data_IF_144879154383
#
_entry.id   IF_144879154383
#
_cell.length_a   1.000
_cell.length_b   1.000
_cell.length_c   1.000
_cell.angle_alpha   90.00
_cell.angle_beta   90.00
_cell.angle_gamma   90.00
#
_symmetry.space_group_name_H-M   'P 1'
#
loop_
_entity.id
_entity.type
_entity.pdbx_description
1 polymer ?
#
# COMPACT_ATOMS: atom_id res chain seq x y z
N UNK A 1 26.14 34.04 -4.21
CA UNK A 1 24.98 33.27 -4.46
C UNK A 1 24.73 31.92 -4.45
N UNK A 2 22.96 31.37 -3.57
CA UNK A 2 23.43 30.17 -3.41
C UNK A 2 23.49 29.20 -4.52
N UNK A 3 23.77 28.02 -4.03
CA UNK A 3 24.17 26.84 -5.43
C UNK A 3 23.18 26.08 -5.47
N UNK A 4 22.58 26.17 -6.70
CA UNK A 4 21.05 25.26 -7.57
C UNK A 4 20.37 23.76 -6.78
N UNK A 5 21.45 23.09 -6.18
CA UNK A 5 21.54 21.82 -5.33
C UNK A 5 20.69 22.43 -3.84
N UNK A 6 20.98 23.19 -3.55
CA UNK A 6 20.83 24.38 -2.16
C UNK A 6 19.25 24.53 -2.15
N UNK A 7 18.58 25.39 -3.42
CA UNK A 7 17.82 25.71 -3.34
C UNK A 7 16.85 24.40 -3.94
N UNK A 8 16.88 23.53 -4.60
CA UNK A 8 16.37 22.26 -5.26
C UNK A 8 16.33 21.31 -3.75
N UNK A 9 16.26 21.38 -3.05
CA UNK A 9 16.60 20.56 -1.63
C UNK A 9 15.21 20.94 -1.32
N UNK A 10 14.42 22.49 -0.91
CA UNK A 10 13.34 22.86 -0.06
C UNK A 10 12.10 22.47 -1.57
N UNK A 11 12.22 22.54 -2.82
CA UNK A 11 11.27 21.96 -3.62
C UNK A 11 11.34 20.48 -3.40
N UNK A 12 12.13 19.93 -3.31
CA UNK A 12 12.07 18.67 -3.37
C UNK A 12 11.56 17.66 -1.76
N UNK A 13 11.44 18.60 -0.98
CA UNK A 13 10.82 18.39 0.15
C UNK A 13 9.30 19.26 0.54
N UNK A 14 8.80 20.10 -0.20
CA UNK A 14 7.63 20.09 -0.79
C UNK A 14 6.92 19.48 -1.61
N UNK A 15 7.16 18.16 -1.85
CA UNK A 15 6.93 17.44 -2.75
C UNK A 15 6.90 17.65 -4.38
N UNK A 16 7.96 18.20 -4.99
CA UNK A 16 8.23 18.29 -6.35
C UNK A 16 9.04 16.91 -6.61
N UNK A 17 8.31 16.83 -8.44
CA UNK A 17 9.18 16.21 -7.92
C UNK A 17 10.58 16.36 -8.89
N UNK A 18 11.42 15.06 -9.20
CA UNK A 18 12.78 15.55 -9.83
C UNK A 18 12.76 15.72 -11.49
N UNK A 19 11.54 15.81 -12.05
CA UNK A 19 11.55 16.41 -13.24
C UNK A 19 10.63 17.52 -13.29
N UNK A 20 10.09 17.90 -12.45
CA UNK A 20 10.07 19.58 -12.02
C UNK A 20 10.77 20.49 -11.73
N UNK A 21 11.72 19.50 -10.66
CA UNK A 21 13.00 20.27 -10.25
C UNK A 21 13.93 20.88 -11.37
N UNK A 22 13.96 19.78 -12.43
CA UNK A 22 14.85 20.24 -13.45
C UNK A 22 14.74 20.63 -14.41
N UNK A 23 13.24 21.49 -14.73
CA UNK A 23 12.61 22.23 -15.49
C UNK A 23 12.79 23.56 -14.70
N UNK A 24 12.46 23.68 -13.43
CA UNK A 24 12.47 24.71 -12.48
C UNK A 24 14.01 25.66 -12.98
N UNK A 25 15.20 24.37 -12.46
CA UNK A 25 16.49 25.22 -12.22
C UNK A 25 16.99 25.18 -13.81
N UNK A 26 16.73 24.51 -14.70
CA UNK A 26 16.97 24.30 -16.24
C UNK A 26 18.01 23.55 -16.18
N UNK A 27 18.37 22.24 -15.25
CA UNK A 27 18.93 21.13 -15.47
C UNK A 27 18.28 19.82 -15.56
N UNK A 28 19.23 19.03 -16.07
CA UNK A 28 18.94 17.61 -16.30
C UNK A 28 18.79 16.61 -15.03
N UNK A 29 17.00 15.82 -15.11
CA UNK A 29 16.83 15.03 -14.23
C UNK A 29 17.70 14.51 -13.60
N UNK A 30 19.08 13.86 -14.27
CA UNK A 30 19.57 12.86 -13.89
C UNK A 30 20.52 13.90 -13.02
N UNK A 31 20.54 14.96 -12.82
CA UNK A 31 21.70 15.78 -12.37
C UNK A 31 20.89 15.81 -10.54
N UNK A 32 19.36 15.85 -10.66
CA UNK A 32 18.92 16.04 -9.34
C UNK A 32 18.75 14.85 -8.66
N UNK A 33 18.88 13.64 -9.18
CA UNK A 33 18.92 12.19 -8.93
C UNK A 33 19.89 11.99 -8.40
N UNK A 34 21.54 12.85 -9.14
CA UNK A 34 22.89 12.82 -8.05
C UNK A 34 22.94 13.83 -7.18
N UNK A 35 22.00 14.99 -7.27
CA UNK A 35 21.85 15.69 -5.91
C UNK A 35 21.05 14.60 -4.93
N UNK A 36 20.14 14.51 -5.43
CA UNK A 36 19.32 13.61 -3.86
C UNK A 36 20.39 12.58 -3.49
N UNK A 37 20.87 11.99 -4.45
CA UNK A 37 21.17 10.61 -3.89
C UNK A 37 23.17 11.25 -3.19
N UNK A 38 23.70 12.52 -3.49
CA UNK A 38 25.14 13.04 -2.97
C UNK A 38 25.04 13.72 -1.90
N UNK A 39 23.19 14.36 -1.25
CA UNK A 39 23.44 15.25 -0.48
C UNK A 39 22.09 14.45 0.50
N UNK A 40 21.90 13.35 0.50
CA UNK A 40 21.07 12.19 1.13
C UNK A 40 19.69 13.15 1.42
N UNK A 41 19.12 13.79 0.28
CA UNK A 41 17.85 14.27 0.83
C UNK A 41 16.80 13.52 1.14
N UNK A 42 16.39 13.19 2.38
CA UNK A 42 15.47 12.21 2.74
C UNK A 42 14.21 13.28 2.60
N UNK A 43 13.36 12.23 2.50
CA UNK A 43 11.59 12.94 1.82
C UNK A 43 11.24 12.93 3.28
N UNK A 44 10.40 14.14 3.59
CA UNK A 44 9.74 15.08 4.57
C UNK A 44 8.93 14.76 4.26
N UNK A 45 7.79 13.89 3.97
CA UNK A 45 6.49 14.52 3.72
C UNK A 45 5.88 14.38 5.23
N UNK A 46 5.42 15.96 5.20
CA UNK A 46 4.81 16.40 6.39
C UNK A 46 3.55 15.77 7.07
N UNK A 47 4.15 14.77 8.79
CA UNK A 47 3.03 14.57 9.09
C UNK A 47 3.75 14.39 10.93
N UNK A 48 3.99 15.37 11.89
CA UNK A 48 4.48 15.48 13.37
C UNK A 48 5.74 14.52 13.11
N UNK A 49 6.70 15.06 15.27
CA UNK A 49 7.41 14.21 15.45
C UNK A 49 7.38 12.76 15.67
N UNK A 50 8.41 12.01 15.10
CA UNK A 50 8.20 10.44 15.26
C UNK A 50 8.90 9.95 16.50
N UNK A 51 8.12 9.51 17.00
CA UNK A 51 8.71 8.30 18.22
C UNK A 51 9.58 7.09 17.08
N UNK A 52 10.28 7.18 17.13
CA UNK A 52 11.16 6.14 16.41
C UNK A 52 11.61 4.92 16.64
N UNK A 53 11.18 3.88 15.67
CA UNK A 53 11.71 2.88 16.33
C UNK A 53 11.03 1.58 15.91
N UNK A 54 9.40 1.76 16.00
CA UNK A 54 8.44 0.47 15.65
C UNK A 54 7.66 0.83 13.91
N UNK A 55 7.64 2.15 14.00
CA UNK A 55 6.38 2.42 12.74
C UNK A 55 7.45 2.29 11.45
N UNK A 56 8.73 2.57 11.51
CA UNK A 56 9.44 2.27 9.88
C UNK A 56 9.65 0.89 9.50
N UNK A 57 9.70 -0.20 10.59
CA UNK A 57 9.81 -1.37 10.25
C UNK A 57 8.19 -2.16 9.58
N UNK A 58 7.35 -1.87 10.61
CA UNK A 58 6.18 -2.13 9.61
C UNK A 58 5.64 -1.63 8.74
N UNK A 59 5.92 -0.62 8.50
CA UNK A 59 5.66 -0.19 6.91
C UNK A 59 6.21 -0.71 5.75
N UNK A 60 7.76 -1.22 6.06
CA UNK A 60 7.82 -2.08 5.39
C UNK A 60 7.58 -3.30 5.12
N UNK A 61 7.58 -4.21 6.25
CA UNK A 61 6.78 -5.58 6.34
C UNK A 61 5.46 -5.66 5.41
N UNK A 62 4.89 -4.36 5.51
CA UNK A 62 3.48 -4.54 4.85
C UNK A 62 3.31 -3.72 3.45
N UNK A 63 4.48 -3.25 3.15
CA UNK A 63 4.98 -2.90 1.44
C UNK A 63 4.94 -4.67 1.00
N UNK A 64 6.33 -5.36 1.99
CA UNK A 64 6.75 -6.95 1.19
C UNK A 64 5.26 -7.51 1.19
N UNK A 65 5.00 -7.48 2.44
CA UNK A 65 4.00 -8.35 2.12
C UNK A 65 2.36 -8.39 0.70
N UNK A 66 2.34 -6.62 0.67
CA UNK A 66 1.46 -6.12 -0.22
C UNK A 66 1.93 -6.70 -1.79
N UNK A 67 3.39 -6.70 -1.99
CA UNK A 67 4.24 -6.67 -3.16
C UNK A 67 4.43 -8.24 -3.07
N UNK A 68 4.91 -9.13 -2.33
CA UNK A 68 4.10 -10.59 -2.34
C UNK A 68 3.16 -11.14 -2.95
N UNK A 69 1.93 -10.53 -2.42
CA UNK A 69 0.37 -11.09 -2.66
C UNK A 69 0.36 -10.54 -4.13
N UNK A 70 0.40 -9.24 -4.47
CA UNK A 70 0.28 -8.42 -6.12
C UNK A 70 1.26 -8.69 -6.96
N UNK A 71 2.48 -9.70 -6.63
CA UNK A 71 3.48 -10.38 -7.78
C UNK A 71 2.72 -11.97 -7.78
N UNK A 72 2.07 -12.34 -6.92
CA UNK A 72 1.63 -13.76 -6.86
C UNK A 72 0.08 -14.17 -7.51
N UNK A 73 -0.69 -13.09 -7.29
CA UNK A 73 -1.62 -12.74 -8.50
C UNK A 73 -1.49 -12.47 -9.64
N UNK A 74 -0.51 -11.51 -10.07
CA UNK A 74 -0.67 -11.42 -11.15
C UNK A 74 0.12 -13.02 -12.29
N UNK A 75 0.91 -13.61 -11.22
CA UNK A 75 1.81 -14.54 -11.60
C UNK A 75 0.91 -15.58 -11.97
N UNK A 76 -0.71 -15.66 -11.00
CA UNK A 76 -1.40 -16.87 -11.53
C UNK A 76 -2.56 -16.52 -12.88
N UNK A 77 -2.24 -14.99 -12.98
CA UNK A 77 -2.87 -14.66 -14.31
C UNK A 77 -2.30 -15.07 -15.57
N UNK A 78 -1.04 -14.85 -14.98
CA UNK A 78 -0.45 -15.05 -16.33
C UNK A 78 -0.30 -16.72 -17.08
N UNK A 79 -0.07 -17.88 -15.56
CA UNK A 79 -0.12 -18.89 -15.52
C UNK A 79 -1.28 -19.33 -16.15
N UNK A 80 -2.80 -18.84 -15.68
CA UNK A 80 -3.87 -19.51 -16.60
C UNK A 80 -4.14 -18.48 -17.92
N UNK A 81 -2.95 -17.92 -18.72
CA UNK A 81 -3.07 -17.32 -19.87
C UNK A 81 -4.35 -16.34 -19.88
N UNK A 82 -4.40 -15.61 -19.08
CA UNK A 82 -4.93 -14.32 -18.87
C UNK A 82 -4.23 -12.92 -18.71
N UNK A 83 -3.98 -12.83 -20.00
CA UNK A 83 -3.75 -11.75 -19.85
C UNK A 83 -4.10 -10.34 -20.40
N UNK A 84 -5.17 -9.90 -20.17
CA UNK A 84 -5.91 -8.89 -21.08
C UNK A 84 -5.68 -7.66 -20.03
N UNK A 85 -5.37 -6.40 -20.20
CA UNK A 85 -5.15 -5.18 -19.27
C UNK A 85 -6.34 -5.34 -18.51
N UNK A 86 -7.49 -5.18 -18.36
CA UNK A 86 -8.63 -4.95 -17.62
C UNK A 86 -8.92 -6.48 -16.64
N UNK A 87 -8.04 -7.56 -16.30
CA UNK A 87 -7.69 -8.36 -15.46
C UNK A 87 -6.62 -7.72 -14.71
N UNK A 88 -5.86 -6.78 -15.09
CA UNK A 88 -4.35 -6.64 -14.14
C UNK A 88 -5.24 -5.06 -13.48
N UNK A 89 -6.45 -4.41 -14.22
CA UNK A 89 -6.73 -3.18 -12.72
C UNK A 89 -7.97 -4.00 -12.00
N UNK A 90 -8.17 -4.99 -12.35
CA UNK A 90 -9.38 -5.99 -10.96
C UNK A 90 -8.34 -6.74 -10.23
N UNK A 91 -6.96 -7.03 -10.13
CA UNK A 91 -6.13 -7.35 -9.44
C UNK A 91 -5.43 -6.34 -8.54
N UNK A 92 -5.05 -4.91 -9.36
CA UNK A 92 -5.23 -3.40 -8.15
C UNK A 92 -5.77 -3.40 -7.54
N UNK A 93 -7.40 -3.57 -7.77
CA UNK A 93 -8.59 -3.12 -7.03
C UNK A 93 -8.68 -3.87 -5.98
N UNK A 94 -8.10 -5.28 -5.89
CA UNK A 94 -8.30 -6.53 -5.22
C UNK A 94 -7.16 -5.87 -4.05
N UNK A 95 -5.83 -5.28 -4.47
CA UNK A 95 -5.27 -4.68 -3.20
C UNK A 95 -5.42 -3.45 -2.57
N UNK A 96 -5.89 -2.50 -3.58
CA UNK A 96 -7.21 -1.49 -2.72
C UNK A 96 -7.67 -2.19 -1.77
N UNK A 97 -8.54 -3.00 -1.67
CA UNK A 97 -9.52 -3.58 -1.00
C UNK A 97 -8.95 -4.23 0.21
N UNK A 98 -7.81 -4.89 0.00
CA UNK A 98 -6.77 -6.01 1.01
C UNK A 98 -6.09 -4.89 1.67
N UNK A 99 -5.67 -3.44 1.30
CA UNK A 99 -5.47 -2.23 1.88
C UNK A 99 -6.63 -1.93 3.20
N UNK A 100 -7.97 -1.33 2.46
CA UNK A 100 -8.81 -1.46 3.24
C UNK A 100 -9.06 -2.08 4.50
N UNK A 101 -9.45 -3.72 4.24
CA UNK A 101 -9.38 -4.64 4.79
C UNK A 101 -8.28 -4.41 5.91
N UNK A 102 -7.00 -4.87 6.09
CA UNK A 102 -5.97 -4.13 6.71
C UNK A 102 -6.46 -3.56 8.02
N UNK A 103 -6.98 -2.03 7.39
CA UNK A 103 -7.23 -1.07 8.33
C UNK A 103 -8.59 -1.29 8.89
N UNK A 104 -9.39 -1.75 8.63
CA UNK A 104 -10.47 -2.27 9.47
C UNK A 104 -10.09 -3.02 10.61
N UNK A 105 -9.36 -3.93 10.27
CA UNK A 105 -9.01 -5.38 11.30
C UNK A 105 -8.00 -4.57 12.37
N UNK A 106 -7.17 -3.43 12.10
CA UNK A 106 -6.13 -2.66 12.64
C UNK A 106 -7.31 -2.08 13.86
N UNK A 107 -8.45 -1.01 12.98
CA UNK A 107 -9.50 -0.43 14.45
C UNK A 107 -9.81 -1.45 14.89
N UNK A 108 -10.51 -2.85 14.46
CA UNK A 108 -11.18 -3.40 15.33
C UNK A 108 -10.35 -4.27 16.53
N UNK A 109 -9.23 -3.92 16.38
CA UNK A 109 -8.06 -4.56 16.86
C UNK A 109 -7.95 -3.62 18.38
N UNK A 110 -8.00 -2.54 17.55
CA UNK A 110 -7.88 -0.95 18.41
C UNK A 110 -8.92 -0.75 19.35
N UNK A 111 -10.21 -0.94 18.89
CA UNK A 111 -11.59 -0.44 19.90
C UNK A 111 -12.65 -0.96 19.42
N UNK A 112 -12.15 -2.36 19.17
CA UNK A 112 -13.06 -3.78 19.63
C UNK A 112 -14.01 -3.52 18.32
N UNK A 113 -15.07 -4.56 19.38
CA UNK A 113 -15.91 -5.02 18.41
C UNK A 113 -17.41 -4.40 18.57
N UNK A 114 -16.73 -3.15 19.41
CA UNK A 114 -18.11 -2.43 20.24
C UNK A 114 -17.55 -1.30 20.45
N UNK A 115 -18.02 -0.17 20.40
CA UNK A 115 -17.62 0.86 20.65
C UNK A 115 -18.52 2.41 21.26
N UNK A 116 -17.85 3.10 22.10
CA UNK A 116 -18.61 3.89 22.37
C UNK A 116 -18.97 5.21 21.84
N UNK A 117 -20.24 5.54 21.85
CA UNK A 117 -20.67 6.56 20.96
C UNK A 117 -21.34 7.65 22.06
N UNK A 118 -20.79 8.98 21.56
CA UNK A 118 -21.55 10.37 22.86
C UNK A 118 -22.52 11.47 21.94
N UNK A 119 -22.71 11.86 22.59
CA UNK A 119 -23.73 12.92 21.66
C UNK A 119 -23.85 13.79 22.83
N UNK A 120 -22.44 14.46 23.30
CA UNK A 120 -22.78 15.36 24.06
C UNK A 120 -23.24 15.01 25.74
N UNK A 121 -24.30 15.04 25.68
CA UNK A 121 -25.15 14.65 26.95
C UNK A 121 -25.65 13.01 27.19
N UNK A 122 -25.45 12.39 26.13
CA UNK A 122 -25.73 11.15 26.04
C UNK A 122 -24.72 10.13 25.84
N UNK A 123 -24.28 9.03 26.49
CA UNK A 123 -22.94 8.06 25.99
C UNK A 123 -23.90 6.52 25.96
N UNK A 124 -23.43 5.95 25.19
CA UNK A 124 -24.14 4.62 24.99
C UNK A 124 -23.09 3.55 24.60
N UNK A 125 -22.93 2.35 24.05
CA UNK A 125 -22.41 1.12 23.08
C UNK A 125 -23.20 1.34 21.82
N UNK A 126 -22.78 1.02 20.78
CA UNK A 126 -22.86 0.77 19.31
C UNK A 126 -21.76 -0.09 19.12
N UNK A 127 -22.36 -0.89 18.27
CA UNK A 127 -21.52 -1.65 17.37
C UNK A 127 -20.07 -0.99 16.70
N UNK A 128 -19.14 -1.42 16.83
CA UNK A 128 -17.91 -1.21 15.32
C UNK A 128 -18.48 -0.98 14.24
N UNK A 129 -18.53 -0.04 13.37
CA UNK A 129 -19.01 0.26 11.96
C UNK A 129 -18.15 -1.04 11.02
N UNK A 130 -16.58 -0.71 11.40
CA UNK A 130 -15.88 -1.35 10.58
C UNK A 130 -15.58 -2.71 10.94
N UNK A 131 -16.49 -3.61 11.71
CA UNK A 131 -17.21 -4.78 12.05
C UNK A 131 -17.86 -5.32 10.23
N UNK A 132 -18.52 -4.40 10.24
CA UNK A 132 -19.66 -4.90 9.00
C UNK A 132 -18.75 -4.08 7.89
N UNK A 133 -17.75 -3.10 7.50
CA UNK A 133 -17.51 -2.69 6.53
C UNK A 133 -16.48 -4.28 5.85
N UNK A 134 -15.34 -4.82 7.09
CA UNK A 134 -14.83 -5.68 7.22
C UNK A 134 -15.48 -6.88 6.31
N UNK A 135 -16.40 -7.21 6.83
CA UNK A 135 -17.54 -8.35 5.67
C UNK A 135 -17.88 -8.00 4.77
N UNK A 136 -18.02 -6.48 4.46
CA UNK A 136 -18.49 -6.18 3.00
C UNK A 136 -17.03 -6.35 1.85
N UNK A 137 -16.04 -5.93 2.12
CA UNK A 137 -14.90 -5.78 1.94
C UNK A 137 -14.40 -7.16 1.47
N UNK A 138 -14.44 -8.24 2.66
CA UNK A 138 -14.04 -9.50 2.22
C UNK A 138 -15.09 -10.28 1.32
N UNK A 139 -16.20 -9.68 1.23
CA UNK A 139 -17.05 -10.79 0.06
C UNK A 139 -16.56 -10.32 -0.97
N UNK A 140 -16.46 -8.59 -1.16
CA UNK A 140 -16.56 -8.42 -2.75
C UNK A 140 -14.55 -8.43 -3.12
N UNK A 141 -13.52 -8.85 -1.90
CA UNK A 141 -12.36 -9.80 -2.26
C UNK A 141 -12.21 -11.16 -2.80
N UNK A 142 -13.40 -11.62 -2.42
CA UNK A 142 -13.59 -12.90 -2.49
C UNK A 142 -14.53 -13.15 -4.33
N UNK A 143 -15.57 -12.17 -4.52
CA UNK A 143 -15.79 -12.05 -5.49
C UNK A 143 -15.00 -12.10 -6.89
N UNK A 144 -13.65 -10.85 -6.74
CA UNK A 144 -13.01 -10.44 -7.69
C UNK A 144 -11.98 -11.37 -7.83
N UNK A 145 -11.25 -12.55 -6.86
CA UNK A 145 -10.53 -13.89 -7.46
C UNK A 145 -11.53 -14.54 -7.51
N UNK A 146 -13.02 -14.50 -8.02
CA UNK A 146 -14.04 -15.59 -8.14
C UNK A 146 -14.00 -14.87 -10.14
N UNK A 147 -14.02 -13.64 -10.25
CA UNK A 147 -14.11 -12.87 -11.19
C UNK A 147 -12.64 -13.14 -11.86
N UNK A 148 -11.34 -13.08 -11.51
CA UNK A 148 -10.41 -13.01 -11.84
C UNK A 148 -10.04 -15.05 -12.08
N UNK A 149 -10.78 -15.48 -12.27
CA UNK A 149 -10.70 -17.10 -12.17
C UNK A 149 -9.89 -17.97 -10.68
N UNK A 150 -9.01 -17.38 -10.13
CA UNK A 150 -7.92 -17.29 -8.95
C UNK A 150 -8.76 -18.34 -7.92
N UNK A 151 -10.09 -19.08 -7.98
CA UNK A 151 -10.03 -20.25 -6.97
C UNK A 151 -9.37 -21.08 -6.19
N UNK A 152 -9.38 -21.58 -5.14
CA UNK A 152 -8.49 -22.49 -4.61
C UNK A 152 -8.20 -23.71 -5.36
N UNK A 153 -8.57 -24.06 -6.73
CA UNK A 153 -9.20 -25.23 -7.13
C UNK A 153 -7.81 -25.07 -7.91
N UNK A 154 -6.91 -24.44 -8.29
CA UNK A 154 -5.52 -24.56 -8.78
C UNK A 154 -4.50 -24.65 -8.35
N UNK A 155 -4.59 -25.15 -6.94
CA UNK A 155 -3.20 -25.94 -6.57
C UNK A 155 -3.39 -27.40 -6.00
N UNK A 156 -2.85 -27.37 -7.84
CA UNK A 156 -2.14 -28.94 -8.14
C UNK A 156 -1.27 -29.40 -6.92
N UNK A 157 -1.30 -29.81 -6.22
CA UNK A 157 -0.07 -30.35 -5.27
C UNK A 157 1.10 -31.20 -6.45
N UNK A 158 1.87 -30.35 -6.03
CA UNK A 158 3.51 -30.63 -6.06
C UNK A 158 3.68 -31.43 -5.54
N UNK A 159 3.20 -32.85 -5.41
CA UNK A 159 2.99 -34.03 -4.42
C UNK A 159 4.63 -34.67 -5.46
N UNK A 160 5.56 -33.70 -5.76
CA UNK A 160 6.90 -33.88 -5.71
C UNK A 160 8.10 -33.52 -5.10
N UNK A 161 8.28 -34.79 -3.87
CA UNK A 161 9.19 -35.40 -3.37
C UNK A 161 8.84 -36.84 -3.48
N UNK A 162 9.62 -37.07 -4.64
CA UNK A 162 10.14 -38.62 -5.36
C UNK A 162 11.49 -38.01 -4.67
N UNK A 163 12.06 -39.30 -3.82
CA UNK A 163 13.63 -40.01 -3.57
C UNK A 163 14.66 -38.82 -3.23
N UNK A 164 15.11 -39.31 -1.73
CA UNK A 164 16.32 -39.98 -1.46
C UNK A 164 15.91 -40.18 -0.29
#
# INVERSE_FOLDING_TARGET
MPKKHELAVNDYLRGSTAKEIALKYGVAVGTVKSWKARYKWTEKNATAPEATGENETLNTEYQEAREIILDSLVDQLIANDINLPHYRDLVEDYMALWDIKNNLIADIRERGVAVVWTNGKQSGKKKNDSVNELNKTNKQMLTLLSELGLKAANLEKDDTIEDA
#
